data_IF_822868715646
#
_entry.id   IF_822868715646
#
_cell.length_a   1.000
_cell.length_b   1.000
_cell.length_c   1.000
_cell.angle_alpha   90.00
_cell.angle_beta   90.00
_cell.angle_gamma   90.00
#
_symmetry.space_group_name_H-M   'P 1'
#
loop_
_entity.id
_entity.type
_entity.pdbx_description
1 polymer ?
#
# COMPACT_ATOMS: atom_id res chain seq x y z
N UNK A 1 -27.95 9.85 -0.42
CA UNK A 1 -26.72 9.67 -1.38
C UNK A 1 -25.54 9.76 -0.80
N UNK A 2 -25.13 8.54 -1.06
CA UNK A 2 -23.66 8.52 -0.03
C UNK A 2 -22.61 8.55 -1.09
N UNK A 3 -22.23 9.76 -0.98
CA UNK A 3 -20.48 10.26 -1.98
C UNK A 3 -19.71 9.04 -1.63
N UNK A 4 -19.31 8.82 -2.87
CA UNK A 4 -17.94 7.76 -2.50
C UNK A 4 -16.79 8.44 -2.75
N UNK A 5 -15.90 8.66 -1.55
CA UNK A 5 -14.88 9.44 -1.49
C UNK A 5 -14.30 8.85 -1.89
N UNK A 6 -13.11 9.01 -2.67
CA UNK A 6 -11.53 8.46 -3.55
C UNK A 6 -10.96 9.39 -3.40
N UNK A 7 -9.32 8.95 -3.96
CA UNK A 7 -8.68 9.88 -3.13
C UNK A 7 -7.83 10.04 -4.89
N UNK A 8 -7.12 11.21 -5.38
CA UNK A 8 -6.99 11.39 -6.50
C UNK A 8 -5.71 10.85 -7.07
N UNK A 9 -5.72 10.20 -7.84
CA UNK A 9 -4.03 9.49 -8.27
C UNK A 9 -3.03 10.63 -8.17
N UNK A 10 -2.96 11.55 -8.45
CA UNK A 10 -1.93 12.86 -8.09
C UNK A 10 -1.96 12.66 -6.44
N UNK A 11 -3.00 12.94 -5.60
CA UNK A 11 -2.68 12.37 -4.29
C UNK A 11 -1.78 11.78 -4.04
N UNK A 12 -2.20 10.40 -4.26
CA UNK A 12 -1.41 8.95 -3.98
C UNK A 12 0.35 9.39 -4.94
N UNK A 13 -0.02 9.55 -5.70
CA UNK A 13 1.75 10.07 -6.42
C UNK A 13 2.18 11.14 -5.67
N UNK A 14 2.10 11.66 -5.21
CA UNK A 14 2.66 12.77 -4.22
C UNK A 14 2.81 12.36 -2.78
N UNK A 15 2.10 11.40 -2.14
CA UNK A 15 1.83 10.60 -0.73
C UNK A 15 3.26 9.53 -1.39
N UNK A 16 2.90 8.60 -2.51
CA UNK A 16 4.14 7.82 -2.37
C UNK A 16 4.99 7.96 -2.39
N UNK A 17 5.58 9.56 -3.47
CA UNK A 17 6.93 9.75 -3.77
C UNK A 17 7.59 10.86 -2.26
N UNK A 18 6.81 11.21 -1.35
CA UNK A 18 6.94 11.50 -0.23
C UNK A 18 7.95 10.98 0.77
N UNK A 19 6.70 9.67 1.28
CA UNK A 19 6.94 8.56 1.45
C UNK A 19 8.29 7.38 1.11
N UNK A 20 8.96 7.55 0.01
CA UNK A 20 9.93 7.16 -0.97
C UNK A 20 11.15 7.89 -0.55
N UNK A 21 10.72 9.35 -0.21
CA UNK A 21 12.18 9.79 -0.24
C UNK A 21 12.69 9.87 0.80
N UNK A 22 11.48 10.24 1.82
CA UNK A 22 11.80 9.98 3.18
C UNK A 22 12.14 8.74 3.80
N UNK A 23 11.88 7.94 3.36
CA UNK A 23 12.35 6.63 4.48
C UNK A 23 13.05 5.63 3.19
N UNK A 24 13.52 5.74 2.21
CA UNK A 24 13.97 4.75 1.30
C UNK A 24 15.20 5.25 0.73
N UNK A 25 15.55 6.57 0.94
CA UNK A 25 16.59 7.62 0.73
C UNK A 25 16.70 7.63 -1.21
N UNK A 26 17.37 8.75 -1.67
CA UNK A 26 17.46 8.77 -3.28
C UNK A 26 18.22 7.89 -4.10
N UNK A 27 18.10 6.56 -3.83
CA UNK A 27 18.92 5.80 -4.65
C UNK A 27 18.55 5.69 -5.94
N UNK A 28 17.71 5.51 -6.13
CA UNK A 28 16.48 5.47 -7.35
C UNK A 28 15.31 5.96 -7.53
N UNK A 29 14.75 7.49 -8.49
CA UNK A 29 13.47 7.58 -8.29
C UNK A 29 12.26 6.47 -8.64
N UNK A 30 11.19 6.84 -7.98
CA UNK A 30 9.79 6.09 -8.57
C UNK A 30 9.93 6.34 -10.27
N UNK A 31 9.64 5.60 -10.96
CA UNK A 31 8.96 5.78 -12.13
C UNK A 31 7.74 5.40 -12.20
N UNK A 32 6.32 5.89 -12.63
CA UNK A 32 5.05 4.71 -12.85
C UNK A 32 5.46 3.95 -14.18
N UNK A 33 4.59 3.06 -14.23
CA UNK A 33 4.74 2.30 -15.26
C UNK A 33 3.24 1.59 -15.30
N UNK A 34 2.88 0.67 -16.34
CA UNK A 34 1.86 0.01 -16.87
C UNK A 34 1.40 -0.62 -15.84
N UNK A 35 0.37 -1.78 -15.29
CA UNK A 35 0.41 -2.38 -14.25
C UNK A 35 0.90 -3.96 -14.69
N UNK A 36 1.89 -4.41 -13.48
CA UNK A 36 2.39 -5.62 -13.41
C UNK A 36 1.28 -7.14 -13.50
N UNK A 37 1.89 -8.08 -13.97
CA UNK A 37 1.30 -9.48 -13.14
C UNK A 37 1.64 -9.49 -12.05
N UNK A 38 0.20 -9.52 -11.51
CA UNK A 38 0.23 -10.39 -10.17
C UNK A 38 0.91 -11.09 -9.75
N UNK A 39 1.27 -11.90 -10.49
CA UNK A 39 2.40 -13.19 -10.16
C UNK A 39 3.95 -12.62 -10.15
N UNK A 40 4.10 -11.12 -10.42
CA UNK A 40 5.51 -10.57 -9.90
C UNK A 40 5.42 -10.31 -8.62
N UNK A 41 4.24 -10.43 -7.77
CA UNK A 41 4.09 -9.67 -6.11
C UNK A 41 4.84 -10.97 -5.56
N UNK A 42 5.51 -11.15 -4.64
CA UNK A 42 5.52 -12.03 -3.64
C UNK A 42 5.02 -11.60 -2.13
N UNK A 43 5.34 -10.19 -2.08
CA UNK A 43 5.04 -9.79 -0.35
C UNK A 43 3.51 -8.66 -0.71
N UNK A 44 2.81 -8.72 0.29
CA UNK A 44 1.42 -7.70 0.49
C UNK A 44 1.67 -6.77 1.81
N UNK A 45 1.63 -5.91 2.01
CA UNK A 45 0.98 -5.20 2.76
C UNK A 45 -0.03 -4.00 2.87
N UNK A 46 -0.79 -4.54 4.37
CA UNK A 46 -2.32 -3.83 3.92
C UNK A 46 -3.05 -3.58 5.26
N UNK A 47 -3.08 -1.97 5.06
CA UNK A 47 -4.00 -1.48 6.69
C UNK A 47 -5.76 -1.20 5.97
N UNK A 48 -6.42 -1.19 7.09
CA UNK A 48 -7.81 -1.16 6.69
C UNK A 48 -8.11 0.31 7.43
N UNK A 49 -8.83 1.17 6.86
CA UNK A 49 -9.83 2.24 7.50
C UNK A 49 -10.59 2.21 8.09
N UNK A 50 -11.80 2.25 9.12
CA UNK A 50 -12.66 2.51 9.65
C UNK A 50 -13.54 3.83 10.05
N UNK A 51 -14.32 4.11 9.99
CA UNK A 51 -15.28 5.04 10.89
C UNK A 51 -15.91 5.74 9.66
N UNK A 52 -15.32 7.44 9.25
CA UNK A 52 -16.22 8.33 8.13
C UNK A 52 -15.97 7.90 7.12
N UNK A 53 -14.32 6.99 6.74
CA UNK A 53 -14.53 6.50 5.70
C UNK A 53 -13.73 5.00 5.83
N UNK A 54 -14.38 4.33 4.48
CA UNK A 54 -14.20 2.69 4.57
C UNK A 54 -13.53 2.73 3.55
N UNK A 55 -12.24 2.12 3.75
CA UNK A 55 -11.40 1.68 2.71
C UNK A 55 -9.97 0.25 3.13
N UNK A 56 -9.44 -0.08 2.31
CA UNK A 56 -8.47 -0.96 2.27
C UNK A 56 -6.94 -0.21 1.73
N UNK A 57 -6.49 0.31 2.28
CA UNK A 57 -4.83 0.17 1.51
C UNK A 57 -4.08 -0.91 1.69
N UNK A 58 -3.75 -1.40 0.12
CA UNK A 58 -2.95 -2.65 -0.05
C UNK A 58 -1.62 -2.32 -1.34
N UNK A 59 -0.44 -2.57 -0.79
CA UNK A 59 1.02 -2.60 -1.42
C UNK A 59 1.02 -3.77 -1.43
N UNK A 60 1.79 -3.96 -2.66
CA UNK A 60 2.39 -5.12 -3.30
C UNK A 60 3.36 -5.09 -3.75
N UNK A 61 4.65 -6.03 -3.56
CA UNK A 61 6.15 -5.87 -3.76
C UNK A 61 6.53 -7.19 -4.47
N UNK A 62 7.53 -7.19 -5.15
CA UNK A 62 8.57 -8.39 -5.38
C UNK A 62 9.02 -8.50 -4.35
N UNK A 63 9.61 -9.82 -4.49
CA UNK A 63 10.78 -10.03 -3.26
C UNK A 63 11.95 -9.28 -3.17
N UNK A 64 12.58 -9.35 -4.55
CA UNK A 64 13.62 -7.58 -4.07
C UNK A 64 13.20 -6.57 -3.78
N UNK A 65 11.87 -6.17 -4.02
CA UNK A 65 11.33 -4.75 -3.94
C UNK A 65 11.43 -4.73 -2.26
N UNK A 66 10.76 -5.72 -1.57
CA UNK A 66 10.50 -5.81 -0.19
C UNK A 66 11.81 -6.29 0.34
N UNK A 67 12.57 -7.03 0.16
CA UNK A 67 14.10 -6.67 0.72
C UNK A 67 14.63 -5.46 0.73
N UNK A 68 14.66 -4.65 -0.17
CA UNK A 68 15.34 -3.35 -0.43
C UNK A 68 14.95 -2.62 0.63
N UNK A 69 13.57 -2.32 0.64
CA UNK A 69 12.67 -1.50 1.35
C UNK A 69 13.04 -1.90 2.78
N UNK A 70 13.02 -3.31 3.19
CA UNK A 70 13.75 -3.18 4.70
C UNK A 70 14.64 -3.11 5.35
N UNK A 71 15.84 -3.35 4.36
CA UNK A 71 17.43 -3.12 4.39
C UNK A 71 17.86 -1.22 4.34
N UNK A 72 17.23 -0.79 3.62
CA UNK A 72 16.71 0.67 4.01
C UNK A 72 15.93 1.61 4.74
N UNK A 73 15.09 0.98 5.25
CA UNK A 73 14.41 1.40 6.69
C UNK A 73 15.28 1.29 7.74
N UNK A 74 15.66 0.10 7.71
CA UNK A 74 16.50 -0.40 9.18
C UNK A 74 17.83 -0.25 9.19
N UNK A 75 18.45 0.48 8.23
CA UNK A 75 19.90 0.43 7.69
C UNK A 75 20.47 -0.63 7.30
N UNK A 76 20.38 -2.09 7.46
CA UNK A 76 20.86 -3.22 7.11
C UNK A 76 22.20 -2.75 5.66
N UNK A 77 22.88 -3.94 5.80
CA UNK A 77 23.67 -3.11 4.76
C UNK A 77 23.05 -3.91 3.24
N UNK A 78 24.10 -3.78 2.13
CA UNK A 78 23.38 -4.06 0.87
C UNK A 78 23.53 -5.95 0.69
N UNK A 79 24.28 -6.43 1.56
CA UNK A 79 24.58 -7.43 1.20
C UNK A 79 23.73 -8.89 2.39
N UNK A 80 23.12 -7.50 3.35
CA UNK A 80 22.23 -8.00 4.73
C UNK A 80 21.15 -8.64 4.55
N UNK A 81 21.17 -10.12 4.42
CA UNK A 81 19.30 -10.80 4.16
C UNK A 81 18.19 -10.17 5.00
N UNK A 82 17.14 -9.62 5.16
CA UNK A 82 16.19 -9.40 6.17
C UNK A 82 15.53 -10.65 6.41
N UNK A 83 15.38 -10.71 7.57
CA UNK A 83 14.77 -11.84 8.35
C UNK A 83 13.31 -11.46 7.94
N UNK A 84 12.26 -12.53 8.49
CA UNK A 84 10.70 -12.36 8.31
C UNK A 84 10.20 -11.40 9.14
N UNK A 85 10.58 -11.14 10.52
CA UNK A 85 10.76 -9.65 11.18
C UNK A 85 10.90 -8.72 11.11
N UNK A 86 12.08 -8.44 10.19
CA UNK A 86 12.69 -7.12 9.61
C UNK A 86 11.46 -6.99 8.54
N UNK A 87 10.98 -7.93 7.56
CA UNK A 87 10.23 -7.69 6.70
C UNK A 87 9.03 -6.96 7.29
N UNK A 88 7.98 -8.00 7.86
CA UNK A 88 7.25 -7.58 8.65
C UNK A 88 7.39 -5.72 9.15
N UNK A 89 8.19 -5.93 9.93
CA UNK A 89 8.08 -4.53 10.69
C UNK A 89 7.98 -3.09 9.41
N UNK A 90 9.18 -3.31 8.43
CA UNK A 90 9.45 -2.35 7.33
C UNK A 90 7.96 -2.05 6.47
N UNK A 91 8.08 -3.30 5.69
CA UNK A 91 6.67 -3.20 5.44
C UNK A 91 5.52 -2.63 6.16
N UNK A 92 5.34 -3.11 7.34
CA UNK A 92 4.05 -2.86 8.23
C UNK A 92 4.02 -1.24 8.85
N UNK A 93 5.19 -0.23 8.24
CA UNK A 93 5.16 0.71 8.80
C UNK A 93 5.52 1.50 7.75
N UNK A 94 5.69 0.98 6.14
CA UNK A 94 5.57 2.01 5.33
C UNK A 94 3.79 1.92 4.45
N UNK A 95 3.41 0.83 4.94
CA UNK A 95 2.01 0.54 5.12
C UNK A 95 1.01 1.79 5.82
N UNK A 96 1.91 1.72 7.01
CA UNK A 96 0.96 2.19 7.83
C UNK A 96 0.98 4.16 8.15
N UNK A 97 2.00 4.56 7.32
CA UNK A 97 2.40 5.32 7.17
C UNK A 97 1.76 5.79 5.85
N UNK A 98 2.12 5.64 4.71
CA UNK A 98 0.94 5.75 3.62
C UNK A 98 -0.33 5.88 3.90
N UNK A 99 -0.81 4.91 4.61
CA UNK A 99 -2.34 4.29 5.15
C UNK A 99 -2.60 6.22 5.82
N UNK A 100 -1.70 6.11 7.16
CA UNK A 100 -2.15 7.54 7.83
C UNK A 100 -2.32 8.70 6.87
N UNK A 101 -1.27 8.85 5.45
CA UNK A 101 -1.13 10.03 4.72
C UNK A 101 -2.90 10.32 4.04
N UNK A 102 -2.58 8.92 2.85
CA UNK A 102 -4.19 8.42 2.41
C UNK A 102 -5.44 8.93 3.14
N UNK A 103 -5.53 8.77 4.70
CA UNK A 103 -6.80 8.76 6.02
C UNK A 103 -6.93 10.27 5.51
N UNK A 104 -5.79 11.17 5.71
CA UNK A 104 -5.68 12.01 6.13
C UNK A 104 -6.45 13.65 5.18
N UNK A 105 -6.28 13.08 4.17
CA UNK A 105 -6.88 13.12 2.98
C UNK A 105 -8.36 13.13 2.44
N UNK A 106 -9.36 11.93 3.52
CA UNK A 106 -10.55 11.64 3.40
C UNK A 106 -11.06 12.23 4.50
N UNK A 107 -12.29 12.17 3.97
CA UNK A 107 -13.38 13.32 5.31
C UNK A 107 -13.99 12.10 6.51
N UNK A 108 -14.34 12.64 7.60
CA UNK A 108 -14.72 12.43 9.08
C UNK A 108 -13.61 11.72 9.89
N UNK A 109 -13.86 11.62 10.93
CA UNK A 109 -13.06 10.70 12.11
C UNK A 109 -12.71 9.46 10.96
N UNK A 110 -11.39 8.82 11.01
CA UNK A 110 -11.21 7.66 10.71
C UNK A 110 -10.16 6.72 11.28
N UNK A 111 -10.40 5.82 11.74
CA UNK A 111 -8.94 5.02 12.17
C UNK A 111 -8.41 4.02 11.55
N UNK A 112 -6.93 3.87 11.68
CA UNK A 112 -6.33 2.84 10.96
C UNK A 112 -6.63 1.36 11.93
N UNK A 113 -6.64 0.23 11.28
CA UNK A 113 -6.37 -1.05 11.49
C UNK A 113 -4.79 -1.23 11.97
N UNK A 114 -4.43 -2.22 12.93
CA UNK A 114 -3.23 -2.60 12.74
C UNK A 114 -3.01 -3.21 11.29
N UNK A 115 -1.35 -2.57 10.83
CA UNK A 115 -0.84 -3.65 9.69
C UNK A 115 -0.71 -4.81 9.60
N UNK A 116 -1.10 -5.13 8.37
CA UNK A 116 -1.15 -6.76 8.16
C UNK A 116 -0.18 -6.98 6.90
N UNK A 117 0.78 -8.08 7.11
CA UNK A 117 2.02 -8.17 5.81
C UNK A 117 1.88 -9.55 6.14
N UNK A 118 1.84 -10.16 4.86
CA UNK A 118 1.76 -11.53 4.07
C UNK A 118 2.83 -11.79 3.35
N UNK A 119 3.52 -12.97 3.43
CA UNK A 119 3.98 -13.58 1.65
C UNK A 119 2.49 -13.97 0.74
N UNK A 120 2.85 -13.33 -0.28
CA UNK A 120 1.78 -13.97 -1.55
C UNK A 120 1.00 -12.53 -1.53
N UNK A 121 -0.23 -12.49 -2.30
CA UNK A 121 -0.87 -11.37 -2.59
C UNK A 121 -2.09 -11.85 -1.92
N UNK A 122 -2.53 -10.86 -0.76
CA UNK A 122 -3.61 -10.65 -0.40
C UNK A 122 -5.19 -10.44 -1.16
N UNK A 123 -5.99 -11.36 -1.30
CA UNK A 123 -7.07 -11.63 -1.95
C UNK A 123 -8.14 -10.14 -1.60
N UNK A 124 -8.90 -9.11 -2.10
CA UNK A 124 -9.58 -8.16 -1.60
C UNK A 124 -10.72 -8.79 -1.36
N UNK A 125 -11.39 -9.77 -2.01
CA UNK A 125 -13.10 -10.20 -2.02
C UNK A 125 -13.35 -11.07 -1.50
N UNK A 126 -13.63 -10.66 -0.25
CA UNK A 126 -14.45 -12.14 0.97
C UNK A 126 -15.83 -11.80 0.65
N UNK A 127 -16.16 -13.27 0.11
CA UNK A 127 -17.55 -13.73 0.16
C UNK A 127 -18.79 -13.06 2.05
N UNK A 128 -19.76 -12.39 1.32
CA UNK A 128 -20.49 -12.28 2.52
C UNK A 128 -20.46 -11.06 3.44
N UNK A 129 -19.79 -9.95 2.62
CA UNK A 129 -19.04 -8.71 3.37
C UNK A 129 -19.34 -8.08 1.94
N UNK A 130 -19.86 -6.88 2.25
CA UNK A 130 -19.56 -5.58 1.60
C UNK A 130 -18.13 -5.31 0.36
N UNK A 131 -18.53 -5.51 -0.58
CA UNK A 131 -17.27 -5.56 -1.76
C UNK A 131 -16.81 -4.43 -1.95
N UNK A 132 -15.22 -4.54 -1.27
CA UNK A 132 -14.83 -3.53 -1.38
C UNK A 132 -14.12 -3.46 -3.10
N UNK A 133 -14.36 -2.29 -3.69
CA UNK A 133 -13.85 -1.75 -5.45
C UNK A 133 -12.51 -0.92 -5.21
N UNK A 134 -11.67 -1.27 -6.22
CA UNK A 134 -10.59 -0.81 -6.41
C UNK A 134 -11.18 0.73 -7.07
N UNK A 135 -10.98 1.80 -6.01
CA UNK A 135 -11.28 3.04 -6.77
C UNK A 135 -9.79 3.84 -6.97
N UNK A 136 -8.45 3.04 -6.75
CA UNK A 136 -7.68 4.01 -7.28
C UNK A 136 -6.34 3.27 -7.23
N UNK A 137 -4.80 3.01 -7.82
CA UNK A 137 -4.05 2.15 -8.01
C UNK A 137 -2.97 3.18 -8.70
N UNK A 138 -1.84 3.06 -8.15
CA UNK A 138 -0.69 3.60 -8.63
C UNK A 138 0.35 2.23 -8.52
N UNK A 139 0.96 1.92 -10.23
CA UNK A 139 1.83 1.10 -10.49
C UNK A 139 2.99 1.84 -10.57
N UNK A 140 4.24 1.54 -9.79
CA UNK A 140 5.13 2.21 -10.05
C UNK A 140 6.66 1.07 -10.33
N UNK A 141 7.86 1.38 -10.63
CA UNK A 141 9.09 0.56 -10.47
C UNK A 141 10.03 1.52 -9.67
N UNK A 142 10.88 0.66 -8.86
CA UNK A 142 11.79 1.08 -7.82
C UNK A 142 13.30 0.11 -7.66
N UNK A 143 14.59 0.45 -8.02
CA UNK A 143 15.17 -0.43 -8.24
C UNK A 143 14.93 -1.52 -9.24
N UNK A 144 14.36 -1.06 -10.77
CA UNK A 144 14.00 -1.76 -11.38
C UNK A 144 12.83 -3.08 -11.09
N UNK A 145 12.44 -2.68 -9.69
CA UNK A 145 11.51 -3.79 -9.17
C UNK A 145 9.78 -3.35 -9.49
N UNK A 146 9.19 -4.24 -9.68
CA UNK A 146 7.53 -3.26 -9.35
C UNK A 146 7.08 -3.56 -8.02
N UNK A 147 6.64 -2.15 -7.72
CA UNK A 147 5.73 -1.97 -6.63
C UNK A 147 4.41 -1.08 -6.75
N UNK A 148 3.43 -2.24 -6.09
CA UNK A 148 1.98 -1.15 -6.17
C UNK A 148 1.29 -0.98 -5.27
N UNK A 149 0.87 0.38 -5.22
CA UNK A 149 -0.41 0.86 -4.41
C UNK A 149 -1.55 0.72 -4.54
N UNK A 150 -2.84 0.12 -3.94
CA UNK A 150 -4.11 0.12 -4.36
C UNK A 150 -4.89 0.44 -3.36
N UNK A 151 -5.99 1.13 -3.81
CA UNK A 151 -6.80 1.50 -2.66
C UNK A 151 -8.38 0.73 -3.03
N UNK A 152 -8.64 0.56 -1.92
CA UNK A 152 -10.32 0.11 -2.52
C UNK A 152 -11.12 0.71 -1.31
N UNK A 153 -12.52 0.21 -2.15
CA UNK A 153 -13.40 1.31 -0.82
C UNK A 153 -14.88 0.94 -0.87
N UNK A 154 -15.16 0.94 -0.01
CA UNK A 154 -16.83 0.24 -0.20
C UNK A 154 -17.76 0.56 -0.90
N UNK A 155 -18.09 -0.34 -1.62
CA UNK A 155 -19.22 0.09 -3.09
C UNK A 155 -20.32 0.28 -2.13
N UNK A 156 -20.90 1.51 -2.75
CA UNK A 156 -21.75 2.49 -2.02
C UNK A 156 -23.54 1.02 -2.66
N UNK A 157 -23.23 0.11 -3.04
CA UNK A 157 -24.43 -0.48 -3.07
C UNK A 157 -25.03 -1.86 -2.27
N UNK A 158 -25.87 -1.31 -1.40
CA UNK A 158 -26.38 -1.85 -0.14
C UNK A 158 -27.83 -0.94 0.10
N UNK A 159 -28.52 -0.68 -1.44
CA UNK A 159 -29.86 -0.49 -0.94
C UNK A 159 -30.77 -1.53 -1.10
N UNK A 160 -30.93 -2.40 -0.08
CA UNK A 160 -32.21 -3.22 -0.28
C UNK A 160 -33.59 -2.76 1.16
#
# INVERSE_FOLDING_TARGET
MTITHEPALADLESIVNDCWSTFLSNVEPLEPVAPSDRSAYAWSAAITVSGGWQALVLMQFSDTAAKAVAQQMLGMGADEEPVLEDLNDALGELVNVIGGNVKSLMPGPSQLSLPLVAQGTVSTSLPGRTELVEATSLDVRWLDEPVRLSISVASSDASV
#
